data_IF_013784888008
#
_entry.id   IF_013784888008
#
_cell.length_a   1.000
_cell.length_b   1.000
_cell.length_c   1.000
_cell.angle_alpha   90.00
_cell.angle_beta   90.00
_cell.angle_gamma   90.00
#
_symmetry.space_group_name_H-M   'P 1'
#
loop_
_entity.id
_entity.type
_entity.pdbx_description
1 polymer ?
#
# COMPACT_ATOMS: atom_id res chain seq x y z
N UNK A 1 11.28 16.41 37.05
CA UNK A 1 9.78 17.55 36.54
C UNK A 1 9.75 17.11 35.56
N UNK A 2 8.43 16.50 35.24
CA UNK A 2 7.65 15.72 33.73
C UNK A 2 6.96 16.73 33.56
N UNK A 3 7.36 17.97 32.59
CA UNK A 3 6.32 18.67 31.77
C UNK A 3 6.23 18.28 30.34
N UNK A 4 6.68 17.06 30.01
CA UNK A 4 6.63 16.95 28.69
C UNK A 4 4.67 15.95 27.89
N UNK A 5 4.75 15.76 28.81
CA UNK A 5 3.03 14.58 28.71
C UNK A 5 1.78 15.16 27.61
N UNK A 6 1.09 16.62 28.11
CA UNK A 6 0.23 16.90 27.11
C UNK A 6 0.41 16.90 25.72
N UNK A 7 1.85 17.96 25.45
CA UNK A 7 2.12 18.47 24.36
C UNK A 7 2.47 17.32 23.29
N UNK A 8 3.07 15.88 23.43
CA UNK A 8 2.83 14.92 23.05
C UNK A 8 2.00 14.03 22.47
N UNK A 9 0.56 14.51 23.63
CA UNK A 9 -1.08 13.96 23.21
C UNK A 9 -1.81 15.01 21.68
N UNK A 10 -1.10 16.12 22.01
CA UNK A 10 -1.46 17.22 21.35
C UNK A 10 -0.85 16.96 19.93
N UNK A 11 0.03 16.55 20.20
CA UNK A 11 0.98 15.89 18.55
C UNK A 11 0.44 14.92 17.98
N UNK A 12 0.37 14.28 18.83
CA UNK A 12 -0.21 12.53 18.19
C UNK A 12 -1.75 13.11 17.43
N UNK A 13 -2.99 13.84 18.23
CA UNK A 13 -3.79 14.27 17.75
C UNK A 13 -3.84 14.90 16.80
N UNK A 14 -2.88 15.91 16.39
CA UNK A 14 -3.26 16.51 15.58
C UNK A 14 -2.82 15.58 13.93
N UNK A 15 -1.43 14.66 14.43
CA UNK A 15 -1.18 14.09 13.17
C UNK A 15 -2.32 13.27 12.72
N UNK A 16 -2.94 12.38 13.44
CA UNK A 16 -4.03 11.49 13.41
C UNK A 16 -5.16 12.66 12.57
N UNK A 17 -5.74 13.92 12.90
CA UNK A 17 -6.62 14.32 12.36
C UNK A 17 -6.11 15.26 10.94
N UNK A 18 -4.96 15.56 11.02
CA UNK A 18 -4.55 15.58 9.33
C UNK A 18 -4.45 14.52 8.80
N UNK A 19 -4.10 13.54 8.81
CA UNK A 19 -3.90 11.86 8.14
C UNK A 19 -5.08 11.74 7.45
N UNK A 20 -6.44 11.96 8.54
CA UNK A 20 -7.84 11.77 8.48
C UNK A 20 -8.70 12.54 7.25
N UNK A 21 -8.18 14.27 7.51
CA UNK A 21 -8.39 15.28 6.73
C UNK A 21 -8.01 15.17 4.91
N UNK A 22 -6.59 15.03 5.19
CA UNK A 22 -5.69 14.98 3.96
C UNK A 22 -6.23 14.01 3.27
N UNK A 23 -6.79 12.61 3.85
CA UNK A 23 -7.26 11.55 2.87
C UNK A 23 -8.19 11.81 2.28
N UNK A 24 -9.42 11.99 3.75
CA UNK A 24 -10.35 12.43 2.88
C UNK A 24 -10.59 13.85 1.80
N UNK A 25 -10.12 14.52 1.82
CA UNK A 25 -10.11 15.73 0.89
C UNK A 25 -9.47 14.78 -0.98
N UNK A 26 -8.48 13.59 -0.59
CA UNK A 26 -8.43 13.30 -1.55
C UNK A 26 -9.04 11.98 -2.36
N UNK A 27 -9.76 11.84 -1.25
CA UNK A 27 -10.60 10.87 -1.92
C UNK A 27 -12.26 10.81 -2.11
N UNK A 28 -12.73 12.50 -1.67
CA UNK A 28 -13.56 13.04 -2.71
C UNK A 28 -14.05 13.43 -3.99
N UNK A 29 -12.39 13.13 -4.50
CA UNK A 29 -12.19 13.15 -6.07
C UNK A 29 -12.48 11.61 -6.69
N UNK A 30 -12.55 10.66 -5.96
CA UNK A 30 -12.24 9.44 -6.56
C UNK A 30 -13.69 9.24 -6.97
N UNK A 31 -14.07 8.42 -7.15
CA UNK A 31 -14.85 7.50 -7.61
C UNK A 31 -14.90 6.16 -6.56
N UNK A 32 -15.98 4.97 -6.29
CA UNK A 32 -16.10 3.92 -5.86
C UNK A 32 -15.00 2.71 -6.20
N UNK A 33 -14.48 2.12 -5.96
CA UNK A 33 -13.53 1.30 -6.50
C UNK A 33 -14.53 0.31 -7.25
N UNK A 34 -14.51 0.18 -8.68
CA UNK A 34 -15.41 -0.86 -9.26
C UNK A 34 -15.64 -2.45 -8.79
N UNK A 35 -16.84 -2.71 -9.03
CA UNK A 35 -16.76 -5.05 -8.76
C UNK A 35 -16.09 -4.92 -10.00
N UNK A 36 -15.18 -5.60 -9.48
CA UNK A 36 -14.57 -7.00 -10.18
C UNK A 36 -14.79 -8.17 -9.75
N UNK A 37 -15.00 -9.34 -11.17
CA UNK A 37 -14.78 -11.27 -10.92
C UNK A 37 -13.21 -11.59 -10.96
N UNK A 38 -12.95 -12.43 -10.04
CA UNK A 38 -11.87 -13.37 -10.25
C UNK A 38 -12.27 -14.41 -10.13
N UNK A 39 -12.53 -15.97 -10.72
CA UNK A 39 -12.94 -17.28 -10.07
C UNK A 39 -13.80 -16.86 -9.30
N UNK A 40 -14.12 -17.11 -8.36
CA UNK A 40 -15.58 -17.14 -7.03
C UNK A 40 -15.52 -15.88 -6.24
N UNK A 41 -14.63 -15.30 -6.82
CA UNK A 41 -14.54 -13.91 -5.58
C UNK A 41 -14.80 -12.99 -6.24
N UNK A 42 -15.28 -12.02 -5.37
CA UNK A 42 -15.99 -10.43 -6.01
C UNK A 42 -15.02 -9.64 -5.43
N UNK A 43 -14.22 -8.87 -5.76
CA UNK A 43 -13.28 -7.68 -5.89
C UNK A 43 -14.16 -6.57 -5.70
N UNK A 44 -14.20 -5.81 -4.58
CA UNK A 44 -15.30 -4.70 -4.82
C UNK A 44 -14.45 -3.58 -3.51
N UNK A 45 -15.43 -2.46 -3.85
CA UNK A 45 -15.14 -1.30 -2.65
C UNK A 45 -15.43 -2.06 -1.38
N UNK A 46 -14.54 -1.59 -0.17
CA UNK A 46 -14.60 -1.57 1.28
C UNK A 46 -15.42 -0.70 1.76
N UNK A 47 -17.10 -1.41 1.45
CA UNK A 47 -17.82 -0.83 2.31
C UNK A 47 -18.33 -0.60 3.33
N UNK A 48 -18.89 0.08 4.35
CA UNK A 48 -19.24 -0.26 5.53
C UNK A 48 -19.48 -0.95 5.89
N UNK A 49 -20.33 -2.35 5.45
CA UNK A 49 -20.61 -3.49 5.95
C UNK A 49 -19.57 -4.13 5.83
N UNK A 50 -18.75 -4.44 4.84
CA UNK A 50 -17.32 -5.08 4.56
C UNK A 50 -16.11 -4.84 5.75
N UNK A 51 -15.87 -3.25 6.78
CA UNK A 51 -15.48 -3.07 7.55
C UNK A 51 -15.19 -3.82 8.65
N UNK A 52 -15.65 -4.50 9.17
CA UNK A 52 -15.75 -5.38 10.01
C UNK A 52 -14.66 -6.59 10.22
N UNK A 53 -15.40 -7.22 8.86
CA UNK A 53 -14.82 -8.94 8.06
C UNK A 53 -13.20 -7.95 7.65
N UNK A 54 -12.74 -6.92 7.37
CA UNK A 54 -11.63 -6.52 6.74
C UNK A 54 -10.71 -6.12 8.18
N UNK A 55 -11.10 -5.79 8.89
CA UNK A 55 -10.31 -5.52 10.44
C UNK A 55 -10.06 -6.61 10.88
N UNK A 56 -11.55 -7.53 11.17
CA UNK A 56 -11.06 -8.85 11.93
C UNK A 56 -9.91 -9.40 10.98
N UNK A 57 -9.88 -9.57 9.49
CA UNK A 57 -9.25 -10.22 8.95
C UNK A 57 -7.40 -9.57 8.47
N UNK A 58 -7.43 -8.40 9.21
CA UNK A 58 -6.04 -7.25 9.60
C UNK A 58 -5.61 -7.97 10.79
N UNK A 59 -6.77 -8.04 11.93
CA UNK A 59 -6.27 -8.18 13.20
C UNK A 59 -5.67 -9.94 13.58
N UNK A 60 -6.30 -10.73 12.46
CA UNK A 60 -5.91 -12.37 12.54
C UNK A 60 -3.93 -11.92 11.88
N UNK A 61 -4.11 -11.11 10.67
CA UNK A 61 -2.84 -11.09 9.97
C UNK A 61 -1.39 -10.33 10.83
N UNK A 62 -2.21 -9.85 11.91
CA UNK A 62 -0.92 -9.15 12.52
C UNK A 62 -1.10 -9.87 13.98
N UNK A 63 -1.51 -11.07 14.01
CA UNK A 63 -1.06 -11.06 15.81
C UNK A 63 -2.11 -10.96 16.71
N UNK A 64 -3.32 -10.15 16.15
CA UNK A 64 -4.36 -9.67 17.08
C UNK A 64 -4.48 -7.98 17.06
N UNK A 65 -3.60 -7.81 16.57
CA UNK A 65 -3.18 -6.38 16.24
C UNK A 65 -3.98 -5.28 15.89
N UNK A 66 -4.82 -4.34 16.42
CA UNK A 66 -5.67 -3.99 15.66
C UNK A 66 -5.18 -2.80 15.16
N UNK A 67 -5.97 -2.35 14.07
CA UNK A 67 -5.50 -1.45 13.01
C UNK A 67 -5.75 0.10 13.54
N UNK A 68 -5.29 1.28 13.94
CA UNK A 68 -5.18 2.34 14.77
C UNK A 68 -6.22 3.02 14.43
N UNK A 69 -6.93 3.31 15.84
CA UNK A 69 -8.17 4.04 15.45
C UNK A 69 -8.16 5.42 14.33
N UNK A 70 -7.32 6.42 14.11
CA UNK A 70 -7.33 7.34 13.17
C UNK A 70 -7.70 6.69 11.74
N UNK A 71 -7.02 4.96 11.33
CA UNK A 71 -7.32 4.75 10.23
C UNK A 71 -8.51 4.04 9.88
N UNK A 72 -9.29 3.55 11.24
CA UNK A 72 -10.30 2.83 11.21
C UNK A 72 -11.34 3.83 10.43
N UNK A 73 -11.26 5.29 11.36
CA UNK A 73 -12.11 6.17 11.25
C UNK A 73 -12.26 6.48 9.80
N UNK A 74 -11.12 6.69 9.17
CA UNK A 74 -10.55 6.62 7.68
C UNK A 74 -11.42 6.09 7.06
N UNK A 75 -11.59 4.43 7.03
CA UNK A 75 -11.53 3.40 6.04
C UNK A 75 -13.43 3.40 6.25
N UNK A 76 -14.12 4.00 7.28
CA UNK A 76 -15.29 4.04 7.54
C UNK A 76 -15.98 4.79 6.60
N UNK A 77 -14.76 6.38 6.79
CA UNK A 77 -15.56 7.52 5.72
C UNK A 77 -15.13 7.30 4.20
N UNK A 78 -14.21 6.85 4.14
CA UNK A 78 -13.63 6.88 2.22
C UNK A 78 -13.57 5.21 2.13
N UNK A 79 -13.48 4.19 2.96
CA UNK A 79 -13.18 2.72 2.23
C UNK A 79 -13.59 2.63 1.19
N UNK A 80 -14.72 3.23 0.41
CA UNK A 80 -15.61 2.69 -0.93
C UNK A 80 -14.60 3.07 -2.07
N UNK A 81 -14.08 4.23 -1.34
CA UNK A 81 -12.71 5.32 -2.13
C UNK A 81 -10.85 4.28 -2.40
N UNK A 82 -10.62 3.88 -0.64
CA UNK A 82 -9.17 3.98 -0.33
C UNK A 82 -9.24 2.18 0.20
N UNK A 83 -10.17 1.58 -0.03
CA UNK A 83 -9.99 0.30 0.33
C UNK A 83 -10.60 -1.06 -0.80
N UNK A 84 -10.18 -2.03 -0.92
CA UNK A 84 -10.40 -3.06 -1.67
C UNK A 84 -10.37 -4.62 -0.80
N UNK A 85 -12.05 -5.01 -1.01
CA UNK A 85 -11.86 -6.11 -0.72
C UNK A 85 -11.83 -7.31 -1.29
N UNK A 86 -11.91 -8.66 -1.14
CA UNK A 86 -12.08 -9.84 -1.63
C UNK A 86 -13.27 -10.60 -1.31
N UNK A 87 -14.39 -10.62 -1.59
CA UNK A 87 -15.51 -12.19 -1.17
C UNK A 87 -15.65 -12.86 -1.84
N UNK A 88 -15.99 -14.06 -1.03
CA UNK A 88 -16.15 -15.37 -1.16
C UNK A 88 -17.60 -15.27 -1.80
N UNK A 89 -17.77 -16.46 -1.96
CA UNK A 89 -19.66 -16.79 -2.99
C UNK A 89 -20.46 -16.90 -1.43
N UNK A 90 -19.95 -16.68 -0.41
CA UNK A 90 -21.16 -16.28 0.88
C UNK A 90 -21.15 -14.90 1.18
N UNK A 91 -20.66 -14.25 0.46
CA UNK A 91 -19.95 -12.72 0.45
C UNK A 91 -19.35 -12.28 2.06
N UNK A 92 -18.57 -13.33 2.55
CA UNK A 92 -17.33 -13.12 3.09
C UNK A 92 -16.21 -12.50 2.87
N UNK A 93 -15.46 -11.55 3.92
CA UNK A 93 -14.33 -11.25 3.59
C UNK A 93 -13.28 -11.66 4.12
N UNK A 94 -12.31 -12.39 2.59
CA UNK A 94 -11.26 -13.12 2.39
C UNK A 94 -10.09 -12.33 2.05
N UNK A 95 -10.04 -11.21 1.76
CA UNK A 95 -9.28 -10.54 1.58
C UNK A 95 -9.37 -8.84 1.63
N UNK A 96 -8.46 -8.54 1.70
CA UNK A 96 -8.28 -7.05 1.92
C UNK A 96 -7.23 -6.38 1.58
N UNK A 97 -7.16 -4.57 1.41
CA UNK A 97 -6.20 -4.05 1.11
C UNK A 97 -6.42 -2.67 1.46
N UNK A 98 -5.79 -1.65 1.87
CA UNK A 98 -6.23 -0.04 3.06
C UNK A 98 -4.83 0.48 1.84
N UNK A 99 -5.43 1.28 2.02
CA UNK A 99 -4.80 2.89 1.18
C UNK A 99 -5.02 3.60 1.79
N UNK A 100 -3.73 5.02 1.62
CA UNK A 100 -3.90 6.39 2.10
C UNK A 100 -2.53 7.11 1.62
N UNK A 101 -2.84 8.35 1.70
CA UNK A 101 -1.74 9.57 1.01
C UNK A 101 -0.89 9.95 2.26
N UNK A 102 -0.11 9.81 2.66
CA UNK A 102 0.94 10.43 2.82
C UNK A 102 1.62 11.74 2.63
N UNK A 103 2.18 13.08 3.02
CA UNK A 103 2.50 14.19 2.95
C UNK A 103 3.60 14.13 1.32
N UNK A 104 4.10 12.64 1.35
CA UNK A 104 4.96 12.53 0.36
C UNK A 104 4.68 11.60 -0.69
N UNK A 105 3.61 11.17 -0.84
CA UNK A 105 2.94 10.34 -1.82
C UNK A 105 2.16 11.18 -2.27
N UNK A 106 1.35 12.36 -1.91
CA UNK A 106 0.99 13.25 -2.50
C UNK A 106 1.49 14.30 -3.15
N UNK A 107 3.03 14.63 -3.17
CA UNK A 107 3.78 15.40 -3.47
C UNK A 107 4.20 14.67 -5.04
N UNK A 108 3.80 13.37 -4.71
CA UNK A 108 4.97 12.16 -5.81
C UNK A 108 3.38 11.84 -6.77
N UNK A 109 2.70 12.10 -6.98
CA UNK A 109 1.47 11.65 -6.99
C UNK A 109 1.14 10.16 -7.05
N UNK A 110 1.09 9.60 -5.60
CA UNK A 110 1.55 8.25 -5.28
C UNK A 110 0.78 7.60 -4.36
N UNK A 111 -0.33 6.41 -4.75
CA UNK A 111 -0.96 6.17 -3.13
C UNK A 111 0.04 5.09 -2.25
N UNK A 112 -0.50 5.14 -1.30
CA UNK A 112 0.60 4.37 -0.30
C UNK A 112 -0.36 2.56 -0.27
N UNK A 113 0.44 2.08 0.07
CA UNK A 113 -0.44 0.54 0.15
C UNK A 113 -0.19 0.13 2.14
N UNK A 114 -1.06 1.08 2.86
CA UNK A 114 -0.82 0.39 4.06
C UNK A 114 -1.13 -0.87 4.85
N UNK A 115 -1.96 -1.70 3.90
CA UNK A 115 -1.88 -2.95 4.36
C UNK A 115 -2.34 -3.72 3.16
N UNK A 116 -1.64 -4.92 2.58
CA UNK A 116 -2.67 -6.10 1.94
C UNK A 116 -2.07 -7.63 2.24
N UNK A 117 -3.46 -8.03 2.45
CA UNK A 117 -3.94 -9.50 2.60
C UNK A 117 -4.91 -10.24 2.32
N UNK A 118 -4.67 -11.53 2.39
CA UNK A 118 -5.49 -12.63 2.20
C UNK A 118 -5.78 -13.92 3.46
N UNK A 119 -6.64 -14.26 3.72
CA UNK A 119 -7.06 -15.06 4.37
C UNK A 119 -5.92 -16.59 4.36
N UNK A 120 -5.69 -17.47 5.42
CA UNK A 120 -4.52 -18.26 4.81
C UNK A 120 -5.46 -19.55 4.22
N UNK A 121 -7.01 -19.90 4.42
CA UNK A 121 -7.44 -20.82 3.58
C UNK A 121 -7.90 -20.33 2.07
N UNK A 122 -7.89 -19.28 1.88
CA UNK A 122 -7.87 -18.21 0.37
C UNK A 122 -6.70 -18.12 -0.60
N UNK A 123 -5.48 -18.33 0.51
CA UNK A 123 -3.94 -17.81 -0.69
C UNK A 123 -3.59 -19.10 -1.60
N UNK A 124 -2.91 -18.83 -2.64
CA UNK A 124 -2.09 -19.23 -3.99
C UNK A 124 -3.10 -19.38 -4.81
N UNK A 125 -4.19 -18.34 -4.68
CA UNK A 125 -5.47 -18.72 -6.04
C UNK A 125 -5.27 -17.31 -6.67
N UNK A 126 -4.11 -16.67 -6.87
CA UNK A 126 -3.96 -15.43 -7.54
C UNK A 126 -4.87 -13.88 -6.90
N UNK A 127 -5.13 -14.04 -5.12
CA UNK A 127 -5.95 -12.49 -5.01
C UNK A 127 -5.25 -11.61 -4.40
N UNK A 128 -3.87 -12.14 -3.79
CA UNK A 128 -3.09 -10.89 -3.57
C UNK A 128 -3.03 -9.91 -4.13
N UNK A 129 -2.84 -10.44 -5.84
CA UNK A 129 -2.60 -10.41 -6.92
C UNK A 129 -3.84 -9.07 -7.72
N UNK A 130 -4.97 -9.79 -7.52
CA UNK A 130 -5.97 -8.72 -8.02
C UNK A 130 -6.19 -7.70 -6.78
N UNK A 131 -6.39 -7.90 -5.76
CA UNK A 131 -6.83 -7.14 -5.04
C UNK A 131 -5.52 -5.99 -5.47
N UNK A 132 -4.04 -5.86 -5.62
CA UNK A 132 -3.53 -5.02 -5.72
C UNK A 132 -3.51 -4.34 -7.32
N UNK A 133 -3.76 -5.41 -8.20
CA UNK A 133 -4.20 -5.09 -9.82
C UNK A 133 -5.83 -3.69 -9.62
N UNK A 134 -6.76 -4.51 -9.08
CA UNK A 134 -7.68 -4.03 -8.40
C UNK A 134 -7.89 -2.43 -7.98
N UNK A 135 -6.88 -2.22 -7.47
CA UNK A 135 -6.49 -1.20 -7.01
C UNK A 135 -5.38 0.16 -7.69
N UNK A 136 -4.59 -0.58 -8.24
CA UNK A 136 -4.35 0.09 -9.50
C UNK A 136 -4.64 0.92 -10.44
N UNK A 137 -5.70 0.02 -10.79
CA UNK A 137 -6.79 0.78 -12.04
C UNK A 137 -7.56 1.16 -11.82
N UNK A 138 -8.50 1.38 -10.50
CA UNK A 138 -9.45 2.36 -9.68
C UNK A 138 -8.24 3.69 -9.54
N UNK A 139 -7.08 3.54 -8.64
CA UNK A 139 -6.35 4.61 -8.68
C UNK A 139 -5.87 5.58 -9.90
N UNK A 140 -5.45 5.03 -11.00
CA UNK A 140 -5.21 4.99 -12.11
C UNK A 140 -6.16 5.97 -13.02
N UNK A 141 -7.27 5.42 -13.11
CA UNK A 141 -8.12 6.24 -13.55
C UNK A 141 -8.80 7.41 -12.86
N UNK A 142 -8.51 7.33 -11.55
CA UNK A 142 -8.48 8.59 -11.23
C UNK A 142 -7.77 9.61 -10.85
N UNK A 143 -6.58 9.71 -11.71
CA UNK A 143 -5.70 10.16 -12.02
C UNK A 143 -4.20 10.35 -10.83
N UNK A 144 -4.23 8.85 -10.10
CA UNK A 144 -3.54 8.95 -9.38
C UNK A 144 -1.86 8.20 -10.29
N UNK A 145 -0.78 8.94 -9.99
CA UNK A 145 0.52 8.50 -11.46
C UNK A 145 1.43 7.30 -10.71
N UNK A 146 1.19 6.64 -9.21
CA UNK A 146 2.16 5.67 -8.81
C UNK A 146 1.48 5.07 -7.62
N UNK A 147 2.25 4.00 -7.47
CA UNK A 147 2.06 3.38 -5.97
C UNK A 147 3.09 2.89 -5.33
N UNK A 148 2.96 3.38 -4.00
CA UNK A 148 4.17 2.77 -2.93
C UNK A 148 3.75 1.67 -2.19
N UNK A 149 4.75 1.22 -1.69
CA UNK A 149 4.27 0.04 -0.45
C UNK A 149 6.11 0.13 0.72
N UNK A 150 5.38 -0.23 1.52
CA UNK A 150 6.88 -0.67 2.54
C UNK A 150 6.44 -2.23 2.87
N UNK A 151 7.72 -2.98 2.85
CA UNK A 151 7.50 -3.97 2.45
C UNK A 151 8.78 -4.78 3.57
N UNK A 152 9.08 -5.24 4.72
CA UNK A 152 10.23 -5.99 4.93
C UNK A 152 10.57 -7.14 4.07
N UNK A 153 12.21 -6.98 3.93
CA UNK A 153 13.20 -7.65 3.34
C UNK A 153 12.79 -9.09 3.46
N UNK A 154 12.57 -9.49 4.66
CA UNK A 154 12.14 -10.82 4.99
C UNK A 154 10.71 -11.45 4.11
N UNK A 155 9.92 -10.53 4.13
CA UNK A 155 8.42 -10.59 3.23
C UNK A 155 8.43 -11.36 1.74
N UNK A 156 9.40 -12.08 1.60
CA UNK A 156 9.43 -12.58 0.29
C UNK A 156 7.80 -12.64 -0.37
N UNK A 157 7.26 -13.36 0.49
CA UNK A 157 5.53 -13.69 0.17
C UNK A 157 5.17 -12.12 -0.98
N UNK A 158 5.56 -11.54 -0.60
CA UNK A 158 4.74 -9.91 -0.72
C UNK A 158 5.80 -9.04 -1.54
N UNK A 159 7.20 -9.64 -1.49
CA UNK A 159 7.86 -8.75 -2.53
C UNK A 159 8.06 -9.27 -3.94
N UNK A 160 7.99 -10.83 -4.35
CA UNK A 160 8.68 -11.43 -5.76
C UNK A 160 6.53 -10.68 -6.45
N UNK A 161 5.95 -10.76 -5.90
CA UNK A 161 4.51 -10.71 -6.61
C UNK A 161 4.54 -9.10 -6.65
N UNK A 162 5.21 -8.17 -6.04
CA UNK A 162 5.39 -6.45 -6.56
C UNK A 162 6.17 -6.42 -7.10
N UNK A 163 7.75 -7.09 -7.28
CA UNK A 163 8.67 -7.07 -8.53
C UNK A 163 7.62 -7.78 -9.65
N UNK A 164 6.75 -8.70 -9.82
CA UNK A 164 6.70 -8.78 -11.04
C UNK A 164 5.20 -8.05 -11.58
N UNK A 165 4.99 -7.39 -10.62
CA UNK A 165 3.92 -5.98 -11.13
C UNK A 165 4.93 -4.54 -11.61
N UNK A 166 6.13 -4.42 -11.79
CA UNK A 166 6.55 -3.61 -12.04
C UNK A 166 6.93 -2.67 -10.84
N UNK A 167 6.56 -3.06 -9.48
CA UNK A 167 7.43 -2.22 -8.65
C UNK A 167 9.06 -2.54 -8.30
N UNK A 168 9.94 -1.33 -8.49
CA UNK A 168 11.11 -1.18 -8.22
C UNK A 168 11.78 -1.24 -6.72
N UNK A 169 12.68 -1.05 -6.01
CA UNK A 169 12.88 -0.87 -4.86
C UNK A 169 13.83 0.30 -4.93
N UNK A 170 12.93 1.11 -4.41
CA UNK A 170 13.61 3.08 -4.52
C UNK A 170 14.38 3.44 -3.08
N UNK A 171 14.12 2.71 -1.84
CA UNK A 171 14.86 2.50 -1.00
C UNK A 171 15.05 1.73 0.10
N UNK A 172 16.04 1.56 0.77
CA UNK A 172 16.39 0.46 1.58
C UNK A 172 17.17 0.96 3.16
N UNK A 173 15.79 0.84 4.09
CA UNK A 173 16.20 1.64 5.24
C UNK A 173 16.06 0.32 6.31
N UNK A 174 16.43 1.05 7.78
CA UNK A 174 15.98 0.29 8.77
C UNK A 174 14.80 0.87 9.65
N UNK A 175 13.94 0.05 9.71
CA UNK A 175 12.95 0.48 10.08
C UNK A 175 12.75 1.27 11.87
N UNK A 176 12.77 2.72 12.19
CA UNK A 176 13.04 2.84 13.26
C UNK A 176 12.47 2.58 15.04
N UNK A 177 11.54 1.73 14.32
CA UNK A 177 10.59 1.48 15.56
C UNK A 177 11.04 -0.16 16.25
N UNK A 178 11.41 -0.61 14.87
CA UNK A 178 11.98 -2.28 15.14
C UNK A 178 13.05 -2.61 14.80
N UNK A 179 13.43 -1.92 14.28
CA UNK A 179 15.41 -2.40 13.39
C UNK A 179 14.96 -3.00 12.55
N UNK A 180 13.84 -4.06 12.10
CA UNK A 180 13.61 -3.88 10.64
C UNK A 180 14.84 -3.47 9.49
N UNK A 181 15.31 -4.48 8.89
CA UNK A 181 15.42 -3.96 7.08
C UNK A 181 14.34 -4.01 6.24
N UNK A 182 13.96 -2.78 5.63
CA UNK A 182 12.49 -2.83 5.09
C UNK A 182 12.74 -1.93 3.50
N UNK A 183 12.26 -2.45 3.03
CA UNK A 183 11.83 -1.96 1.42
C UNK A 183 11.16 -0.22 0.87
N UNK A 184 11.35 0.52 0.73
CA UNK A 184 10.05 1.38 0.31
C UNK A 184 10.24 1.24 -1.81
N UNK A 185 8.79 0.57 -1.73
CA UNK A 185 8.86 0.04 -3.07
C UNK A 185 7.76 1.17 -3.55
N UNK A 186 8.47 1.29 -5.26
CA UNK A 186 7.64 2.54 -5.74
C UNK A 186 6.88 1.42 -7.43
N UNK A 187 5.84 2.08 -7.96
CA UNK A 187 5.25 1.56 -9.67
C UNK A 187 4.85 2.93 -9.82
N UNK A 188 5.25 3.40 -11.07
CA UNK A 188 4.88 4.66 -12.30
C UNK A 188 3.82 3.81 -12.81
N UNK A 189 2.31 4.51 -12.59
CA UNK A 189 1.30 3.58 -14.04
C UNK A 189 1.86 3.67 -15.38
N UNK A 190 2.66 4.58 -15.74
CA UNK A 190 2.70 4.68 -17.19
C UNK A 190 3.86 3.71 -17.91
N UNK A 191 4.85 4.16 -17.09
CA UNK A 191 6.49 3.84 -16.91
C UNK A 191 6.56 2.16 -16.77
N UNK A 192 6.35 1.62 -15.15
CA UNK A 192 6.88 0.64 -14.48
C UNK A 192 5.94 -0.22 -14.55
N UNK A 193 4.61 0.15 -14.92
CA UNK A 193 3.31 -1.01 -14.43
C UNK A 193 2.90 -2.03 -15.28
N UNK A 194 2.89 -3.33 -15.14
CA UNK A 194 2.76 -4.55 -15.93
C UNK A 194 1.24 -5.12 -15.94
N UNK A 195 0.43 -5.26 -16.55
CA UNK A 195 -0.63 -5.75 -16.37
C UNK A 195 -0.39 -7.26 -16.71
N UNK A 196 0.57 -7.51 -17.07
CA UNK A 196 0.58 -9.17 -17.08
C UNK A 196 1.55 -9.84 -15.96
N UNK A 197 1.44 -10.40 -15.04
CA UNK A 197 2.65 -10.53 -14.30
C UNK A 197 3.47 -11.39 -14.84
N UNK A 198 3.56 -12.53 -15.87
CA UNK A 198 3.74 -13.39 -16.54
C UNK A 198 5.00 -12.65 -17.28
N UNK A 199 4.77 -11.34 -17.60
CA UNK A 199 5.95 -11.53 -18.08
C UNK A 199 7.33 -10.64 -17.49
N UNK A 200 8.61 -11.59 -17.67
CA UNK A 200 10.10 -10.86 -17.17
C UNK A 200 10.26 -9.97 -17.33
N UNK A 201 10.86 -9.21 -15.84
CA UNK A 201 11.33 -7.95 -16.11
C UNK A 201 12.27 -8.42 -16.64
N UNK A 202 12.44 -7.00 -17.73
CA UNK A 202 13.23 -6.74 -19.27
C UNK A 202 14.99 -6.22 -18.14
N UNK A 203 15.89 -6.79 -18.29
CA UNK A 203 17.28 -6.07 -17.62
C UNK A 203 17.69 -4.61 -17.81
N UNK A 204 16.83 -3.68 -18.18
CA UNK A 204 17.85 -2.39 -17.56
C UNK A 204 17.01 -1.26 -17.13
N UNK A 205 16.63 -1.97 -16.02
CA UNK A 205 16.60 -1.18 -14.82
C UNK A 205 17.14 -0.91 -13.77
N UNK A 206 18.59 -1.80 -13.06
CA UNK A 206 19.27 -1.57 -12.46
C UNK A 206 20.00 0.19 -12.19
N UNK A 207 19.96 0.15 -10.76
CA UNK A 207 20.78 1.57 -10.32
C UNK A 207 22.13 1.54 -11.02
N UNK A 208 21.97 2.77 -12.01
CA UNK A 208 23.54 2.75 -12.26
C UNK A 208 24.50 2.97 -11.08
N UNK A 209 25.60 2.36 -11.66
CA UNK A 209 26.29 2.91 -9.85
C UNK A 209 26.74 4.10 -10.14
N UNK A 210 27.10 5.30 -9.64
CA UNK A 210 27.22 6.23 -9.32
C UNK A 210 28.65 6.57 -9.71
N UNK A 211 29.03 7.26 -10.90
CA UNK A 211 30.53 7.18 -10.93
C UNK A 211 31.47 8.06 -10.41
N UNK A 212 32.28 7.38 -9.46
CA UNK A 212 33.09 7.17 -8.58
C UNK A 212 33.75 8.31 -9.42
N UNK A 213 33.86 9.90 -9.31
CA UNK A 213 34.79 11.00 -9.25
C UNK A 213 36.73 10.45 -8.51
N UNK A 214 37.12 10.07 -9.15
CA UNK A 214 38.74 10.06 -8.78
C UNK A 214 39.18 9.64 -10.18
N UNK A 215 39.63 10.82 -10.59
CA UNK A 215 41.22 10.71 -11.04
C UNK A 215 41.31 12.13 -12.44
N UNK A 216 41.45 13.43 -11.21
CA UNK A 216 42.19 14.45 -11.37
C UNK A 216 43.37 14.31 -10.88
N UNK A 217 44.37 13.72 -10.32
CA UNK A 217 45.68 14.68 -10.37
C UNK A 217 46.78 13.32 -10.91
N UNK A 218 47.92 14.06 -11.99
CA UNK A 218 49.38 13.87 -11.57
C UNK A 218 49.26 13.55 -13.57
N UNK A 219 50.00 15.07 -13.65
CA UNK A 219 51.04 15.15 -14.64
C UNK A 219 52.14 16.24 -14.80
N UNK A 220 53.19 16.77 -14.52
CA UNK A 220 54.07 16.93 -14.37
C UNK A 220 54.43 18.66 -14.77
#
# INVERSE_FOLDING_TARGET
MSTNAPSRYLRVAFEAAALIVRNLRRARRFTPVPLRCHEDYRLCAMEPSHLAGALALYAELHAGKALALPRRCLYRLAGDRLGVVALDIEGRVVGAAFYGFSSRDLREGRVHSSFSGVHPAHRGRGLATELRRTAILHFRANGVQGYSARISADNVASLKPSLRLGFRIAERYQDPASGELRYYLVCDFDDDYRDDPTQEPTPESGPQPAATETERKAVP
#
